data_IF_348409148343
#
_entry.id   IF_348409148343
#
_cell.length_a   1.000
_cell.length_b   1.000
_cell.length_c   1.000
_cell.angle_alpha   90.00
_cell.angle_beta   90.00
_cell.angle_gamma   90.00
#
_symmetry.space_group_name_H-M   'P 1'
#
loop_
_entity.id
_entity.type
_entity.pdbx_description
1 polymer ?
#
# COMPACT_ATOMS: atom_id res chain seq x y z
N UNK A 1 26.06 -16.44 25.79
CA UNK A 1 26.23 -15.69 24.84
C UNK A 1 27.64 -15.26 24.51
N UNK A 2 27.90 -14.33 25.27
CA UNK A 2 29.45 -13.84 25.49
C UNK A 2 30.55 -14.78 25.73
N UNK A 3 30.33 -15.84 26.45
CA UNK A 3 31.41 -16.91 26.89
C UNK A 3 31.55 -17.74 26.15
N UNK A 4 30.15 -18.16 25.28
CA UNK A 4 30.05 -19.68 24.24
C UNK A 4 30.81 -19.25 22.81
N UNK A 5 31.02 -17.15 22.94
CA UNK A 5 31.62 -16.72 21.10
C UNK A 5 32.94 -16.81 21.76
N UNK A 6 33.62 -16.39 22.91
CA UNK A 6 34.36 -15.91 23.01
C UNK A 6 34.59 -13.90 22.99
N UNK A 7 33.32 -13.27 23.07
CA UNK A 7 33.23 -12.06 22.97
C UNK A 7 33.73 -11.24 23.66
N UNK A 8 34.85 -10.28 23.34
CA UNK A 8 34.92 -8.65 24.27
C UNK A 8 33.81 -8.49 24.81
N UNK A 9 34.06 -7.70 25.81
CA UNK A 9 32.80 -6.52 26.47
C UNK A 9 32.47 -5.53 25.24
N UNK A 10 33.67 -4.79 24.16
CA UNK A 10 33.30 -3.69 23.10
C UNK A 10 32.28 -4.61 22.38
N UNK A 11 32.83 -6.10 21.97
CA UNK A 11 31.95 -7.09 21.04
C UNK A 11 30.91 -7.38 21.17
N UNK A 12 30.40 -7.22 22.68
CA UNK A 12 28.78 -7.48 23.18
C UNK A 12 28.23 -6.65 23.31
N UNK A 13 29.17 -5.40 23.80
CA UNK A 13 28.00 -3.80 23.05
C UNK A 13 27.82 -3.06 22.13
N UNK A 14 28.93 -3.42 20.99
CA UNK A 14 28.18 -3.42 19.61
C UNK A 14 27.30 -4.34 18.83
N UNK A 15 26.79 -5.45 19.52
CA UNK A 15 25.83 -6.17 19.10
C UNK A 15 24.87 -6.03 19.95
N UNK A 16 24.59 -5.59 21.42
CA UNK A 16 23.52 -5.12 21.86
C UNK A 16 23.28 -3.66 21.72
N UNK A 17 23.92 -3.29 21.19
CA UNK A 17 23.43 -1.15 20.72
C UNK A 17 22.99 -1.39 19.77
N UNK A 18 23.34 -2.28 18.67
CA UNK A 18 22.85 -2.61 17.07
C UNK A 18 21.62 -3.36 17.20
N UNK A 19 21.48 -4.30 18.08
CA UNK A 19 19.77 -5.08 17.95
C UNK A 19 18.69 -4.05 19.18
N UNK A 20 19.41 -2.80 19.46
CA UNK A 20 18.32 -1.57 20.14
C UNK A 20 18.31 -0.69 18.52
N UNK A 21 19.44 -0.63 18.56
CA UNK A 21 19.44 0.39 17.12
C UNK A 21 18.61 -0.44 16.30
N UNK A 22 18.40 -1.68 15.86
CA UNK A 22 17.20 -1.72 14.61
C UNK A 22 15.95 -2.27 15.19
N UNK A 23 15.80 -2.48 16.74
CA UNK A 23 14.33 -2.55 16.73
C UNK A 23 13.78 -0.72 16.96
N UNK A 24 14.82 0.15 17.40
CA UNK A 24 14.18 1.19 17.37
C UNK A 24 14.05 1.82 15.83
N UNK A 25 14.88 1.37 15.11
CA UNK A 25 14.30 1.95 13.38
C UNK A 25 13.15 0.87 13.12
N UNK A 26 13.05 0.02 13.92
CA UNK A 26 11.07 -0.63 13.51
C UNK A 26 10.53 -0.23 14.00
N UNK A 27 10.46 0.18 15.20
CA UNK A 27 9.46 1.05 15.93
C UNK A 27 8.94 2.21 15.71
N UNK A 28 10.08 2.89 15.13
CA UNK A 28 9.73 4.29 13.81
C UNK A 28 8.51 3.44 12.80
N UNK A 29 7.35 4.02 12.43
CA UNK A 29 6.57 3.45 11.96
C UNK A 29 6.50 2.93 10.05
N UNK A 30 6.79 1.80 10.00
CA UNK A 30 6.43 1.11 8.44
C UNK A 30 5.55 2.21 7.85
N UNK A 31 5.98 2.99 6.61
CA UNK A 31 5.05 3.70 6.17
C UNK A 31 3.79 3.17 6.20
N UNK A 32 2.84 3.84 7.09
CA UNK A 32 1.86 3.87 7.04
C UNK A 32 1.17 3.89 5.57
N UNK A 33 0.74 2.50 4.93
CA UNK A 33 0.40 3.09 3.10
C UNK A 33 -0.97 3.93 3.09
N UNK A 34 -0.77 4.84 2.86
CA UNK A 34 -1.80 6.01 2.62
C UNK A 34 -3.41 4.96 1.87
N UNK A 35 -3.15 4.37 1.47
CA UNK A 35 -4.29 3.34 0.90
C UNK A 35 -4.95 2.08 2.05
N UNK A 36 -5.87 2.17 2.22
CA UNK A 36 -6.50 1.16 3.36
C UNK A 36 -7.55 0.04 3.16
N UNK A 37 -7.97 -1.06 3.69
CA UNK A 37 -9.13 -1.40 3.23
C UNK A 37 -9.92 -1.65 4.65
N UNK A 38 -11.32 -0.50 4.31
CA UNK A 38 -12.05 -1.12 5.47
C UNK A 38 -13.82 -0.58 4.84
N UNK A 39 -14.33 -0.83 5.82
CA UNK A 39 -15.81 -0.59 5.64
C UNK A 39 -16.69 -1.49 4.43
N UNK A 40 -15.37 -2.41 3.74
CA UNK A 40 -15.95 -2.95 2.42
C UNK A 40 -15.54 -2.01 0.72
N UNK A 41 -14.66 -0.63 1.30
CA UNK A 41 -14.27 0.22 0.52
C UNK A 41 -12.58 0.27 0.88
N UNK A 42 -11.81 0.48 -0.48
CA UNK A 42 -10.40 0.49 -0.85
C UNK A 42 -10.37 2.09 -1.09
N UNK A 43 -9.53 2.67 0.43
CA UNK A 43 -9.52 4.03 0.41
C UNK A 43 -7.72 3.82 -0.37
N UNK A 44 -8.05 5.11 -1.35
CA UNK A 44 -6.41 5.52 -2.24
C UNK A 44 -6.57 6.74 -1.67
N UNK A 45 -4.99 7.11 -1.42
CA UNK A 45 -4.81 9.15 -1.08
C UNK A 45 -4.65 9.25 -2.60
N UNK A 46 -4.70 10.23 -2.96
CA UNK A 46 -4.81 11.02 -3.75
C UNK A 46 -2.38 10.73 -4.78
N UNK A 47 -1.61 10.59 -3.74
CA UNK A 47 -0.34 9.85 -5.05
C UNK A 47 -0.74 8.53 -5.09
N UNK A 48 -1.32 8.11 -4.94
CA UNK A 48 -1.80 6.69 -5.26
C UNK A 48 -2.57 6.40 -6.28
N UNK A 49 -3.65 7.32 -6.14
CA UNK A 49 -4.29 7.56 -6.82
C UNK A 49 -3.68 8.13 -8.58
N UNK A 50 -2.58 9.20 -8.40
CA UNK A 50 -1.91 9.84 -9.49
C UNK A 50 -0.69 8.45 -10.02
N UNK A 51 -0.47 7.86 -9.07
CA UNK A 51 0.75 6.94 -9.52
C UNK A 51 -0.23 5.74 -10.47
N UNK A 52 -1.33 4.92 -9.97
CA UNK A 52 -2.64 4.27 -10.83
C UNK A 52 -2.66 5.13 -11.99
N UNK A 53 -3.31 6.30 -12.06
CA UNK A 53 -3.29 6.77 -13.36
C UNK A 53 -2.33 6.42 -14.26
N UNK A 54 -0.61 7.50 -13.80
CA UNK A 54 0.69 7.20 -14.42
C UNK A 54 0.76 6.19 -14.88
N UNK A 55 0.91 5.03 -14.37
CA UNK A 55 0.70 3.60 -15.01
C UNK A 55 -0.09 3.20 -15.62
N UNK A 56 -1.81 3.37 -15.31
CA UNK A 56 -2.59 3.13 -16.83
C UNK A 56 -2.20 4.26 -18.08
N UNK A 57 -1.93 5.35 -17.59
CA UNK A 57 -1.66 5.96 -19.18
C UNK A 57 -0.34 5.47 -20.02
N UNK A 58 0.51 4.93 -19.03
CA UNK A 58 1.67 4.00 -19.45
C UNK A 58 1.29 2.45 -20.32
N UNK A 59 0.44 1.99 -19.86
CA UNK A 59 -0.24 0.43 -20.16
C UNK A 59 -1.10 0.05 -20.15
N UNK A 60 -2.01 0.80 -20.46
CA UNK A 60 -3.97 0.49 -20.03
C UNK A 60 -4.21 0.17 -18.76
N UNK A 61 -6.05 0.24 -18.96
CA UNK A 61 -6.65 0.78 -17.88
C UNK A 61 -6.33 -0.94 -16.84
N UNK A 62 -5.48 -1.97 -17.60
CA UNK A 62 -5.66 -3.45 -17.14
C UNK A 62 -4.47 -3.64 -16.12
N UNK A 63 -3.80 -2.49 -15.72
CA UNK A 63 -2.68 -2.58 -14.62
C UNK A 63 -3.31 -2.33 -13.10
N UNK A 64 -4.58 -1.64 -13.46
CA UNK A 64 -5.46 -0.94 -11.88
C UNK A 64 -5.29 -1.97 -11.28
N UNK A 65 -5.69 -3.32 -11.32
CA UNK A 65 -6.17 -4.60 -10.57
C UNK A 65 -4.95 -5.12 -9.61
N UNK A 66 -3.60 -4.93 -10.72
CA UNK A 66 -2.28 -5.46 -10.47
C UNK A 66 -1.43 -3.89 -9.63
N UNK A 67 -2.24 -2.66 -9.47
CA UNK A 67 -1.51 -2.10 -9.06
C UNK A 67 -1.88 -1.85 -7.67
N UNK A 68 -3.53 -1.94 -7.69
CA UNK A 68 -4.27 -2.18 -6.44
C UNK A 68 -3.66 -3.42 -5.28
N UNK A 69 -3.50 -4.28 -6.11
CA UNK A 69 -3.06 -5.53 -5.29
C UNK A 69 -1.68 -5.47 -5.01
N UNK A 70 -0.80 -4.96 -5.13
CA UNK A 70 0.61 -4.77 -5.15
C UNK A 70 0.31 -3.05 -3.91
N UNK A 71 -0.11 -2.15 -3.84
CA UNK A 71 -0.48 -1.67 -2.72
C UNK A 71 -1.06 -1.86 -1.60
N UNK A 72 -2.03 -3.18 -1.60
CA UNK A 72 -2.82 -3.23 -0.86
C UNK A 72 -2.46 -4.96 -0.29
N UNK A 73 -1.03 -5.50 -0.67
CA UNK A 73 -0.46 -6.97 -0.66
C UNK A 73 -0.71 -7.38 0.87
N UNK A 74 -0.49 -6.21 1.62
CA UNK A 74 -0.56 -6.38 3.30
C UNK A 74 -1.83 -7.28 3.99
N UNK A 75 -3.01 -7.02 3.02
CA UNK A 75 -4.53 -7.27 3.33
C UNK A 75 -4.47 -8.48 2.96
N UNK A 76 -5.02 -9.51 3.93
CA UNK A 76 -5.68 -10.87 3.06
C UNK A 76 -7.25 -10.82 2.20
N UNK A 77 -6.74 -11.66 1.43
CA UNK A 77 -7.77 -11.72 0.35
C UNK A 77 -7.92 -11.06 -0.31
N UNK A 78 -7.05 -9.65 -0.30
CA UNK A 78 -7.60 -8.42 -1.34
C UNK A 78 -7.56 -8.75 -2.53
N UNK A 79 -6.85 -9.50 -3.38
CA UNK A 79 -6.79 -10.31 -4.36
C UNK A 79 -8.42 -10.18 -4.83
N UNK A 80 -9.17 -10.66 -4.19
CA UNK A 80 -10.51 -10.98 -4.57
C UNK A 80 -11.48 -9.53 -4.64
N UNK A 81 -11.31 -8.99 -3.91
CA UNK A 81 -12.20 -7.89 -3.41
C UNK A 81 -11.87 -6.83 -4.49
N UNK A 82 -10.50 -6.52 -4.64
CA UNK A 82 -9.92 -6.11 -5.97
C UNK A 82 -10.57 -6.88 -7.22
N UNK A 83 -10.51 -7.66 -7.45
CA UNK A 83 -11.16 -8.47 -8.50
C UNK A 83 -12.37 -8.86 -8.69
N UNK A 84 -13.35 -8.80 -7.61
CA UNK A 84 -14.68 -8.73 -7.70
C UNK A 84 -14.82 -7.13 -7.69
N UNK A 85 -14.46 -6.04 -7.45
CA UNK A 85 -14.16 -4.31 -7.80
C UNK A 85 -14.48 -4.43 -9.27
N UNK A 86 -13.04 -5.01 -9.86
CA UNK A 86 -12.58 -4.50 -11.41
C UNK A 86 -13.67 -5.37 -12.38
N UNK A 87 -14.55 -6.57 -11.62
CA UNK A 87 -14.99 -7.34 -12.40
C UNK A 87 -16.59 -6.47 -12.41
N UNK A 88 -17.08 -5.99 -11.27
CA UNK A 88 -18.42 -5.28 -10.89
C UNK A 88 -18.50 -3.89 -11.79
N UNK A 89 -17.15 -3.15 -11.98
CA UNK A 89 -17.05 -1.27 -12.22
C UNK A 89 -16.17 -1.84 -13.54
N UNK A 90 -15.51 -2.28 -14.11
CA UNK A 90 -14.61 -1.81 -15.16
C UNK A 90 -13.44 -1.18 -14.94
N UNK A 91 -12.15 -1.83 -15.49
CA UNK A 91 -10.70 -1.20 -15.34
C UNK A 91 -10.53 0.42 -15.97
N UNK A 92 -11.93 0.41 -16.82
CA UNK A 92 -11.91 1.68 -17.72
C UNK A 92 -12.69 2.50 -16.91
N UNK A 93 -13.90 2.09 -16.47
CA UNK A 93 -14.85 3.30 -15.67
C UNK A 93 -13.76 3.97 -14.06
N UNK A 94 -12.91 2.68 -13.35
CA UNK A 94 -12.11 2.72 -12.31
C UNK A 94 -11.40 3.95 -12.78
N UNK A 95 -10.41 3.57 -13.98
CA UNK A 95 -9.53 4.86 -14.26
C UNK A 95 -10.29 6.05 -14.56
N UNK A 96 -11.55 6.03 -15.04
CA UNK A 96 -11.84 7.17 -15.31
C UNK A 96 -12.05 7.89 -13.89
N UNK A 97 -13.21 7.39 -13.05
CA UNK A 97 -13.13 7.92 -11.58
C UNK A 97 -11.89 8.25 -11.24
N UNK A 98 -10.79 7.36 -10.98
CA UNK A 98 -8.92 8.03 -10.43
C UNK A 98 -8.98 9.29 -11.07
N UNK A 99 -8.82 9.39 -12.37
CA UNK A 99 -8.49 10.22 -13.24
C UNK A 99 -9.25 11.58 -12.91
N UNK A 100 -10.50 11.66 -12.36
CA UNK A 100 -11.59 12.63 -12.16
C UNK A 100 -11.18 13.41 -10.70
N UNK A 101 -10.83 12.52 -9.97
CA UNK A 101 -10.42 12.65 -8.33
C UNK A 101 -8.96 13.03 -8.64
N UNK A 102 -8.02 12.41 -9.60
CA UNK A 102 -6.53 13.38 -9.75
C UNK A 102 -7.01 14.84 -9.85
N UNK A 103 -7.32 15.25 -10.98
CA UNK A 103 -7.61 16.14 -11.30
C UNK A 103 -8.52 17.01 -10.41
N UNK A 104 -9.15 16.74 -9.08
CA UNK A 104 -9.64 17.24 -7.97
C UNK A 104 -8.40 17.61 -6.52
N UNK A 105 -7.62 17.14 -7.41
CA UNK A 105 -6.28 16.78 -5.94
C UNK A 105 -6.90 15.68 -5.07
N UNK A 106 -7.66 14.86 -4.88
CA UNK A 106 -8.69 13.91 -4.42
C UNK A 106 -7.82 12.41 -4.17
N UNK A 107 -8.12 12.05 -3.07
CA UNK A 107 -8.36 10.35 -3.13
C UNK A 107 -9.84 9.72 -3.75
N UNK A 108 -9.48 8.55 -3.51
CA UNK A 108 -10.86 8.22 -3.66
C UNK A 108 -11.12 6.61 -2.78
N UNK A 109 -12.77 6.44 -2.48
CA UNK A 109 -12.98 4.61 -2.40
C UNK A 109 -13.56 4.40 -3.43
N UNK A 110 -13.44 3.12 -3.00
CA UNK A 110 -13.58 2.32 -3.96
C UNK A 110 -14.26 0.54 -3.26
N UNK A 111 -15.06 0.68 -3.39
CA UNK A 111 -16.13 -0.63 -3.09
C UNK A 111 -17.45 -0.88 -3.81
N UNK A 112 -17.71 -2.25 -3.73
CA UNK A 112 -19.33 -2.82 -4.37
C UNK A 112 -20.15 -1.81 -4.54
N UNK A 113 -20.21 -0.74 -2.99
CA UNK A 113 -21.12 -0.11 -2.77
C UNK A 113 -21.03 1.66 -3.86
N UNK A 114 -19.90 1.43 -4.79
CA UNK A 114 -19.59 2.46 -5.39
C UNK A 114 -18.13 3.48 -5.42
N UNK A 115 -18.09 3.69 -6.48
CA UNK A 115 -16.21 5.05 -6.43
C UNK A 115 -17.28 6.38 -6.27
N UNK A 116 -16.06 6.77 -5.17
CA UNK A 116 -16.27 8.39 -4.92
C UNK A 116 -14.84 8.95 -4.44
N UNK A 117 -14.60 10.19 -4.78
CA UNK A 117 -13.63 10.98 -4.50
C UNK A 117 -13.54 11.39 -2.64
N UNK A 118 -12.33 11.03 -2.15
CA UNK A 118 -12.52 11.46 -0.98
C UNK A 118 -11.07 12.71 -0.06
#
# INVERSE_FOLDING_TARGET
>A
MKNKYNLSNDDFTFITESIANYNTVITTPVMMPRASFSGGYIHLSYDEVINIVNLAASYGPGVIAGAMSAILSFYPGIGTVIGGIVGWFGAAAILQAMSDAAFQKKGIKIGIGGISAE
#
